data_IF_553490789974
#
_entry.id   IF_553490789974
#
_cell.length_a   1.000
_cell.length_b   1.000
_cell.length_c   1.000
_cell.angle_alpha   90.00
_cell.angle_beta   90.00
_cell.angle_gamma   90.00
#
_symmetry.space_group_name_H-M   'P 1'
#
loop_
_entity.id
_entity.type
_entity.pdbx_description
1 polymer ?
#
# COMPACT_ATOMS: atom_id res chain seq x y z
N UNK A 1 10.28 16.56 11.55
CA UNK A 1 9.25 16.12 10.68
C UNK A 1 7.80 16.06 11.37
N UNK A 2 7.01 17.04 11.22
CA UNK A 2 6.05 16.48 11.99
C UNK A 2 4.78 16.04 10.30
N UNK A 3 3.84 14.95 11.04
CA UNK A 3 2.87 14.73 10.02
C UNK A 3 1.98 15.58 9.46
N UNK A 4 2.13 15.82 8.27
CA UNK A 4 1.42 17.15 7.61
C UNK A 4 0.03 16.15 7.34
N UNK A 5 -1.08 16.49 7.40
CA UNK A 5 -2.33 16.25 7.05
C UNK A 5 -2.87 15.97 5.72
N UNK A 6 -2.15 15.18 5.12
CA UNK A 6 -2.17 14.88 3.54
C UNK A 6 -1.67 13.95 2.68
N UNK A 7 -2.35 12.84 2.62
CA UNK A 7 -1.57 11.71 2.39
C UNK A 7 -1.97 11.12 0.70
N UNK A 8 -1.55 12.13 0.17
CA UNK A 8 -1.61 11.57 -0.93
C UNK A 8 -1.09 9.81 -1.43
N UNK A 9 -1.98 8.89 -1.72
CA UNK A 9 -1.19 7.65 -1.65
C UNK A 9 -1.12 7.10 -3.05
N UNK A 10 -1.86 7.79 -4.20
CA UNK A 10 -1.38 7.56 -5.51
C UNK A 10 0.05 8.11 -5.68
N UNK A 11 0.34 9.41 -6.01
CA UNK A 11 1.62 10.30 -5.67
C UNK A 11 2.77 9.49 -4.91
N UNK A 12 2.58 8.86 -4.01
CA UNK A 12 3.50 7.93 -3.17
C UNK A 12 3.76 6.62 -3.46
N UNK A 13 2.86 6.09 -4.15
CA UNK A 13 3.06 4.70 -4.85
C UNK A 13 3.93 4.98 -6.26
N UNK A 14 3.22 5.49 -6.74
CA UNK A 14 3.81 6.15 -8.03
C UNK A 14 5.51 7.09 -8.03
N UNK A 15 5.55 7.62 -6.86
CA UNK A 15 7.07 7.92 -6.58
C UNK A 15 8.19 6.36 -6.12
N UNK A 16 7.72 5.90 -5.10
CA UNK A 16 7.78 4.60 -4.83
C UNK A 16 8.52 3.77 -6.09
N UNK A 17 7.63 3.70 -7.14
CA UNK A 17 7.43 2.68 -8.12
C UNK A 17 8.71 3.40 -9.21
N UNK A 18 8.87 4.43 -9.20
CA UNK A 18 9.55 5.26 -10.28
C UNK A 18 11.54 4.80 -9.73
N UNK A 19 11.74 4.43 -8.29
CA UNK A 19 12.95 3.79 -7.68
C UNK A 19 13.06 2.27 -8.23
N UNK A 20 11.98 1.09 -8.45
CA UNK A 20 11.95 0.01 -8.99
C UNK A 20 12.63 0.21 -11.11
N UNK A 21 13.00 1.28 -11.43
CA UNK A 21 13.15 1.39 -12.53
C UNK A 21 14.77 1.07 -12.69
N UNK A 22 14.92 1.14 -11.90
CA UNK A 22 17.07 0.98 -11.79
C UNK A 22 17.21 -0.39 -11.32
N UNK A 23 16.13 -1.41 -11.30
CA UNK A 23 16.45 -2.43 -10.50
C UNK A 23 16.22 -3.22 -11.18
N UNK A 24 17.23 -4.33 -11.62
CA UNK A 24 16.86 -6.03 -12.29
C UNK A 24 16.75 -6.56 -11.77
N UNK A 25 15.58 -7.01 -11.58
CA UNK A 25 14.93 -8.10 -10.70
C UNK A 25 13.53 -8.89 -11.68
N UNK A 26 13.56 -9.98 -11.31
CA UNK A 26 12.48 -10.91 -11.77
C UNK A 26 11.05 -10.67 -10.90
N UNK A 27 10.76 -10.17 -9.93
CA UNK A 27 9.95 -10.08 -8.75
C UNK A 27 10.43 -8.90 -8.05
N UNK A 28 9.56 -7.66 -7.96
CA UNK A 28 9.89 -6.30 -7.24
C UNK A 28 8.74 -6.38 -6.28
N UNK A 29 8.77 -6.75 -4.98
CA UNK A 29 7.74 -6.20 -3.65
C UNK A 29 7.62 -4.71 -3.26
N UNK A 30 6.80 -3.86 -3.51
CA UNK A 30 6.77 -2.46 -2.98
C UNK A 30 5.73 -3.13 -1.77
N UNK A 31 6.09 -2.41 -0.45
CA UNK A 31 4.78 -2.72 1.22
C UNK A 31 4.97 -1.49 1.16
N UNK A 32 3.41 -1.20 1.65
CA UNK A 32 3.01 -0.18 2.05
C UNK A 32 2.64 0.06 3.31
N UNK A 33 3.52 0.79 4.39
CA UNK A 33 3.23 0.50 5.90
C UNK A 33 2.01 2.11 6.40
N UNK A 34 1.12 1.98 6.60
CA UNK A 34 -0.37 3.16 6.74
C UNK A 34 -0.78 2.44 8.12
N UNK A 35 -1.50 3.95 8.51
CA UNK A 35 -2.86 3.80 9.42
C UNK A 35 -4.42 3.31 9.05
N UNK A 36 -3.91 3.41 7.00
CA UNK A 36 -5.30 2.70 6.57
C UNK A 36 -6.36 4.03 6.19
N UNK A 37 -5.72 5.17 6.55
CA UNK A 37 -6.37 6.36 6.62
C UNK A 37 -5.85 7.11 5.11
N UNK A 38 -6.73 6.85 3.60
CA UNK A 38 -5.66 7.75 2.44
C UNK A 38 -6.19 9.17 2.85
N UNK A 39 -6.47 9.72 3.80
CA UNK A 39 -7.48 11.24 3.68
C UNK A 39 -6.06 12.36 3.52
N UNK A 40 -7.22 13.44 2.78
CA UNK A 40 -6.52 14.65 2.98
C UNK A 40 -7.64 15.15 2.97
N UNK A 41 -8.09 16.58 4.11
CA UNK A 41 -9.19 17.05 4.62
C UNK A 41 -10.19 17.97 2.93
N UNK A 42 -9.15 17.99 2.29
CA UNK A 42 -10.43 18.64 1.13
C UNK A 42 -10.15 17.28 0.09
N UNK A 43 -10.31 16.05 0.03
CA UNK A 43 -9.71 14.97 -0.64
C UNK A 43 -10.93 14.25 -0.40
N UNK A 44 -11.37 14.70 -1.73
CA UNK A 44 -13.22 13.38 -1.84
C UNK A 44 -13.05 12.09 -1.80
N UNK A 45 -13.54 11.37 -0.37
CA UNK A 45 -13.16 10.25 -0.22
C UNK A 45 -12.97 9.36 -1.56
N UNK A 46 -14.18 9.17 -2.28
CA UNK A 46 -13.93 8.65 -3.48
C UNK A 46 -13.11 8.61 -4.61
N UNK A 47 -12.25 9.95 -4.86
CA UNK A 47 -11.80 10.08 -5.94
C UNK A 47 -10.27 9.89 -5.25
N UNK A 48 -9.94 9.93 -3.75
CA UNK A 48 -8.70 8.78 -3.18
C UNK A 48 -8.76 7.84 -3.25
N UNK A 49 -9.76 7.04 -3.12
CA UNK A 49 -9.61 5.43 -3.35
C UNK A 49 -9.43 5.32 -4.90
N UNK A 50 -9.67 5.63 -5.85
CA UNK A 50 -9.87 6.06 -7.97
C UNK A 50 -8.24 6.17 -7.44
N UNK A 51 -7.81 7.11 -7.24
CA UNK A 51 -7.08 7.34 -7.72
C UNK A 51 -5.97 6.46 -6.90
N UNK A 52 -5.45 6.11 -5.83
CA UNK A 52 -4.83 4.99 -5.17
C UNK A 52 -5.30 3.46 -6.15
N UNK A 53 -6.33 3.20 -6.50
CA UNK A 53 -6.79 1.89 -7.36
C UNK A 53 -6.00 2.10 -8.84
N UNK A 54 -6.07 3.33 -8.97
CA UNK A 54 -5.36 3.62 -10.39
C UNK A 54 -3.78 3.65 -10.44
N UNK A 55 -3.15 4.13 -9.62
CA UNK A 55 -2.10 4.16 -9.22
C UNK A 55 -1.33 2.50 -9.10
N UNK A 56 -1.80 1.72 -8.24
CA UNK A 56 -1.85 0.55 -7.89
C UNK A 56 -1.55 0.04 -8.92
N UNK A 57 -2.90 -0.16 -10.35
CA UNK A 57 -2.96 -1.00 -11.68
C UNK A 57 -1.52 -0.30 -12.34
N UNK A 58 -1.34 0.77 -12.67
CA UNK A 58 0.05 1.10 -12.98
C UNK A 58 1.16 0.89 -12.42
N UNK A 59 1.08 0.25 -11.26
CA UNK A 59 2.16 -0.18 -10.60
C UNK A 59 2.14 -2.07 -11.00
N UNK A 60 1.21 -2.70 -10.56
CA UNK A 60 0.74 -3.97 -11.48
C UNK A 60 1.23 -4.48 -13.23
N UNK A 61 1.17 -3.29 -13.66
CA UNK A 61 1.48 -3.07 -15.31
C UNK A 61 3.30 -2.93 -15.23
N UNK A 62 3.67 -2.89 -14.33
CA UNK A 62 5.00 -2.95 -14.36
C UNK A 62 5.85 -3.95 -13.54
N UNK A 63 5.27 -5.25 -13.40
CA UNK A 63 5.43 -6.65 -12.48
C UNK A 63 6.57 -6.12 -10.82
N UNK A 64 5.47 -4.89 -9.80
CA UNK A 64 5.66 -4.66 -9.37
C UNK A 64 4.75 -5.56 -8.44
N UNK A 65 4.60 -6.32 -7.51
CA UNK A 65 3.79 -6.31 -6.50
C UNK A 65 3.50 -5.28 -5.39
N UNK A 66 2.38 -5.19 -5.03
CA UNK A 66 2.08 -4.17 -4.31
C UNK A 66 1.53 -5.05 -2.83
N UNK A 67 1.88 -4.79 -1.59
CA UNK A 67 1.32 -5.48 -0.44
C UNK A 67 0.89 -4.07 0.58
N UNK A 68 0.12 -4.14 0.82
CA UNK A 68 -0.48 -3.21 2.35
C UNK A 68 -0.35 -3.32 3.20
N UNK A 69 0.39 -3.14 4.55
CA UNK A 69 0.20 -3.49 6.14
C UNK A 69 -0.18 -2.12 6.53
N UNK A 70 -1.32 -2.39 7.41
CA UNK A 70 -2.71 -1.00 8.04
C UNK A 70 -2.40 -1.76 9.66
N UNK A 71 -1.68 -0.52 10.08
CA UNK A 71 -1.31 -0.73 11.46
C UNK A 71 -2.52 0.01 12.48
N UNK A 72 -2.81 -0.36 13.41
CA UNK A 72 -3.97 0.07 14.23
C UNK A 72 -5.27 0.28 13.36
N UNK A 73 -6.30 -0.59 14.20
CA UNK A 73 -7.46 -0.73 14.40
C UNK A 73 -8.90 -0.05 14.52
N UNK A 74 -8.56 1.74 13.48
CA UNK A 74 -9.85 2.46 13.53
C UNK A 74 -10.36 1.80 11.83
N UNK A 75 -11.14 1.05 12.19
CA UNK A 75 -11.66 0.05 10.85
C UNK A 75 -11.83 1.12 10.11
N UNK A 76 -11.02 1.32 8.75
CA UNK A 76 -11.57 2.00 7.67
C UNK A 76 -12.35 0.73 6.99
N UNK A 77 -13.61 0.70 6.60
CA UNK A 77 -14.92 0.21 6.45
C UNK A 77 -14.29 -0.11 4.14
N UNK A 78 -13.33 0.42 3.61
CA UNK A 78 -12.75 0.51 2.96
C UNK A 78 -11.40 0.38 2.31
N UNK A 79 -10.76 -0.64 3.06
CA UNK A 79 -9.15 -1.09 2.78
C UNK A 79 -9.46 -1.97 1.75
N UNK A 80 -10.35 -3.08 1.52
CA UNK A 80 -10.72 -3.74 0.62
C UNK A 80 -11.08 -3.42 -0.85
N UNK A 81 -11.82 -2.30 -0.77
CA UNK A 81 -11.68 -1.00 -2.17
C UNK A 81 -10.76 -0.53 -2.54
N UNK A 82 -9.63 -0.22 -1.59
CA UNK A 82 -8.34 0.51 -2.13
C UNK A 82 -7.39 -0.68 -2.68
N UNK A 83 -7.39 -1.68 -1.78
CA UNK A 83 -5.63 -2.56 -2.28
C UNK A 83 -6.35 -4.06 -2.71
N UNK A 84 -7.63 -4.38 -2.65
CA UNK A 84 -8.30 -5.42 -2.68
C UNK A 84 -8.34 -6.71 -1.73
N UNK A 85 -8.45 -7.65 -1.63
CA UNK A 85 -9.20 -8.44 -0.26
C UNK A 85 -7.86 -9.15 -0.13
N UNK A 86 -7.12 -9.47 -1.02
CA UNK A 86 -5.67 -10.53 -0.83
C UNK A 86 -4.48 -9.88 -0.88
N UNK A 87 -4.57 -8.15 -0.73
CA UNK A 87 -3.35 -7.46 -1.07
C UNK A 87 -3.09 -6.62 0.01
N UNK A 88 -3.53 -6.79 1.06
CA UNK A 88 -3.37 -6.20 2.45
C UNK A 88 -3.19 -7.07 3.52
N UNK A 89 -2.84 -6.24 5.01
CA UNK A 89 -3.36 -7.40 6.28
C UNK A 89 -3.36 -5.79 7.06
N UNK A 90 -4.30 -6.08 8.17
CA UNK A 90 -4.44 -5.37 9.51
C UNK A 90 -3.39 -6.30 10.62
N UNK A 91 -2.41 -5.04 11.04
CA UNK A 91 -2.29 -5.46 12.72
C UNK A 91 -2.55 -3.97 13.73
N UNK A 92 -2.88 -4.90 14.45
CA UNK A 92 -2.82 -4.30 15.92
C UNK A 92 -1.47 -4.22 16.37
N UNK A 93 -0.27 -4.55 16.26
CA UNK A 93 0.94 -4.50 17.17
C UNK A 93 1.96 -4.55 16.19
N UNK A 94 2.93 -3.61 16.67
CA UNK A 94 3.72 -3.70 15.40
C UNK A 94 4.61 -4.71 15.79
N UNK A 95 5.05 -5.65 16.76
CA UNK A 95 5.58 -6.70 17.07
C UNK A 95 5.05 -7.35 15.75
N UNK A 96 4.20 -7.58 15.44
CA UNK A 96 3.53 -8.63 14.32
C UNK A 96 4.03 -8.81 12.95
N UNK A 97 4.66 -7.19 12.75
CA UNK A 97 5.55 -7.53 11.27
C UNK A 97 6.21 -8.03 11.41
N UNK A 98 7.11 -8.58 11.48
CA UNK A 98 8.07 -9.75 11.51
C UNK A 98 7.37 -10.92 10.23
N UNK A 99 6.48 -11.64 11.08
CA UNK A 99 5.69 -12.72 10.91
C UNK A 99 4.60 -12.07 9.84
N UNK A 100 4.44 -11.10 9.74
CA UNK A 100 3.32 -10.96 8.48
C UNK A 100 4.26 -10.73 7.30
N UNK A 101 5.62 -9.64 7.31
CA UNK A 101 6.72 -10.01 6.56
C UNK A 101 6.91 -11.34 5.93
N UNK A 102 7.37 -12.14 6.50
CA UNK A 102 7.58 -13.49 6.41
C UNK A 102 6.64 -14.32 5.13
N UNK A 103 5.38 -13.70 5.99
CA UNK A 103 4.01 -14.28 5.11
C UNK A 103 3.90 -14.19 3.51
N UNK A 104 4.09 -12.62 3.63
CA UNK A 104 4.37 -11.92 2.65
C UNK A 104 4.89 -12.11 0.99
N UNK A 105 6.66 -12.75 1.91
CA UNK A 105 7.21 -12.86 1.18
C UNK A 105 7.40 -14.37 0.46
N UNK A 106 6.82 -15.45 1.06
CA UNK A 106 6.72 -16.67 1.09
C UNK A 106 5.57 -16.81 -0.25
N UNK A 107 4.49 -16.04 -0.40
CA UNK A 107 4.01 -15.67 -1.52
C UNK A 107 3.93 -15.76 -2.49
N UNK A 108 4.69 -14.65 -2.31
CA UNK A 108 6.10 -13.95 -4.06
C UNK A 108 6.43 -15.08 -4.68
N UNK A 109 7.41 -16.13 -3.65
CA UNK A 109 8.72 -16.61 -4.08
C UNK A 109 8.04 -18.22 -4.32
N UNK A 110 7.00 -18.29 -4.59
CA UNK A 110 6.17 -20.27 -5.34
C UNK A 110 6.38 -19.92 -6.47
#
# INVERSE_FOLDING_TARGET
MAPQRSTRMGAAIRHGASKFDSIDSKVRLMIILSDGFPNDVDYKQDYAIKDTRRAISEVHSKNIYVHSITVNLARYSKLDDLYGDLNHNVISDIRELPDKLLRIYSRLTR
#
